data_IF_066040905144
#
_entry.id   IF_066040905144
#
_cell.length_a   1.000
_cell.length_b   1.000
_cell.length_c   1.000
_cell.angle_alpha   90.00
_cell.angle_beta   90.00
_cell.angle_gamma   90.00
#
_symmetry.space_group_name_H-M   'P 1'
#
loop_
_entity.id
_entity.type
_entity.pdbx_description
1 polymer ?
#
# COMPACT_ATOMS: atom_id res chain seq x y z
N UNK A 1 -38.65 -19.25 7.36
CA UNK A 1 -37.82 -19.74 6.07
C UNK A 1 -37.58 -18.68 5.22
N UNK A 2 -36.88 -17.11 4.80
CA UNK A 2 -36.84 -16.28 4.12
C UNK A 2 -36.48 -16.31 3.06
N UNK A 3 -37.32 -15.65 1.74
CA UNK A 3 -36.78 -16.23 0.53
C UNK A 3 -36.08 -15.68 -0.25
N UNK A 4 -35.28 -15.79 -1.15
CA UNK A 4 -34.01 -15.65 -1.95
C UNK A 4 -34.42 -13.69 -2.14
N UNK A 5 -33.53 -12.74 -1.93
CA UNK A 5 -33.58 -11.48 -1.98
C UNK A 5 -34.59 -10.46 -1.15
N UNK A 6 -35.20 -10.98 0.13
CA UNK A 6 -35.80 -10.84 1.25
C UNK A 6 -35.18 -10.62 2.51
N UNK A 7 -33.53 -10.14 2.10
CA UNK A 7 -32.77 -10.20 3.36
C UNK A 7 -32.44 -8.95 3.12
N UNK A 8 -32.54 -8.21 4.46
CA UNK A 8 -32.12 -6.03 4.65
C UNK A 8 -31.61 -6.16 6.10
N UNK A 9 -31.26 -5.07 6.55
CA UNK A 9 -30.90 -4.47 7.91
C UNK A 9 -32.29 -5.00 8.92
N UNK A 10 -33.38 -5.59 8.68
CA UNK A 10 -34.61 -6.09 9.53
C UNK A 10 -33.77 -7.17 10.13
N UNK A 11 -33.08 -7.75 9.18
CA UNK A 11 -32.27 -9.48 9.66
C UNK A 11 -31.32 -9.80 10.40
N UNK A 12 -30.32 -8.40 10.18
CA UNK A 12 -28.87 -8.51 10.51
C UNK A 12 -28.60 -6.94 11.05
N UNK A 13 -28.35 -6.82 12.44
CA UNK A 13 -27.45 -5.92 12.90
C UNK A 13 -26.11 -5.31 12.41
N UNK A 14 -25.24 -6.25 11.76
CA UNK A 14 -24.70 -6.10 10.94
C UNK A 14 -23.86 -6.68 9.98
N UNK A 15 -23.35 -6.12 9.06
CA UNK A 15 -22.87 -6.77 7.84
C UNK A 15 -21.81 -8.29 8.08
N UNK A 16 -21.91 -9.49 7.54
CA UNK A 16 -20.60 -10.51 7.37
C UNK A 16 -20.20 -10.11 5.68
N UNK A 17 -19.07 -11.27 5.80
CA UNK A 17 -18.15 -10.81 4.49
C UNK A 17 -19.41 -11.38 3.03
N UNK A 18 -19.88 -12.70 3.22
CA UNK A 18 -21.06 -12.87 2.48
C UNK A 18 -22.23 -11.47 2.31
N UNK A 19 -22.76 -11.21 3.12
CA UNK A 19 -23.39 -9.77 2.89
C UNK A 19 -22.82 -9.00 1.99
N UNK A 20 -21.52 -8.37 2.22
CA UNK A 20 -21.34 -7.49 1.39
C UNK A 20 -20.77 -8.00 0.23
N UNK A 21 -20.01 -9.01 0.08
CA UNK A 21 -19.50 -9.63 -0.91
C UNK A 21 -20.15 -10.79 -2.18
N UNK A 22 -21.66 -10.98 -1.67
CA UNK A 22 -21.65 -12.14 -2.68
C UNK A 22 -23.65 -12.56 -2.22
N UNK A 23 -24.15 -12.31 -0.93
CA UNK A 23 -25.38 -12.48 -0.89
C UNK A 23 -26.61 -11.35 -1.58
N UNK A 24 -27.57 -11.47 -1.50
CA UNK A 24 -28.19 -10.54 -2.38
C UNK A 24 -28.75 -10.09 -0.79
N UNK A 25 -29.34 -8.50 -0.69
CA UNK A 25 -29.03 -7.86 0.23
C UNK A 25 -30.27 -6.55 -0.39
N UNK A 26 -31.27 -6.32 0.73
CA UNK A 26 -31.75 -4.78 -0.13
C UNK A 26 -31.95 -5.01 -1.58
N UNK A 27 -31.72 -3.76 -1.89
CA UNK A 27 -31.85 -4.18 -3.58
C UNK A 27 -30.44 -4.37 -4.39
N UNK A 28 -29.54 -5.25 -3.47
CA UNK A 28 -28.27 -5.56 -3.97
C UNK A 28 -28.71 -6.68 -4.55
N UNK A 29 -28.17 -7.11 -6.05
CA UNK A 29 -28.22 -8.48 -6.65
C UNK A 29 -26.86 -9.59 -5.95
N UNK A 30 -27.47 -11.33 -5.09
CA UNK A 30 -26.59 -11.74 -5.08
C UNK A 30 -25.70 -12.48 -6.41
N UNK A 31 -24.48 -13.04 -5.87
CA UNK A 31 -23.64 -13.09 -7.14
C UNK A 31 -22.52 -14.14 -6.07
N UNK A 32 -21.97 -15.30 -7.24
CA UNK A 32 -21.00 -15.98 -7.03
C UNK A 32 -19.06 -15.03 -7.42
N UNK A 33 -19.76 -14.43 -8.03
CA UNK A 33 -18.19 -13.74 -8.77
C UNK A 33 -18.48 -12.16 -7.24
N UNK A 34 -17.60 -12.39 -6.16
CA UNK A 34 -16.82 -11.73 -5.37
C UNK A 34 -16.25 -10.44 -5.86
N UNK A 35 -16.04 -10.22 -7.06
CA UNK A 35 -15.25 -8.90 -7.69
C UNK A 35 -16.51 -8.14 -8.01
N UNK A 36 -17.57 -8.60 -8.28
CA UNK A 36 -18.80 -7.33 -8.76
C UNK A 36 -18.89 -6.01 -7.81
N UNK A 37 -18.60 -5.90 -6.70
CA UNK A 37 -18.54 -5.30 -5.87
C UNK A 37 -17.34 -4.42 -5.56
N UNK A 38 -16.51 -5.00 -5.65
CA UNK A 38 -15.16 -4.23 -5.64
C UNK A 38 -14.73 -3.01 -6.84
N UNK A 39 -14.61 -1.73 -6.01
CA UNK A 39 -13.97 -0.59 -6.55
C UNK A 39 -12.41 -0.77 -7.16
N UNK A 40 -11.61 -1.08 -6.23
CA UNK A 40 -10.36 -1.04 -6.00
C UNK A 40 -9.44 -2.61 -6.14
N UNK A 41 -8.51 -2.65 -6.79
CA UNK A 41 -7.17 -3.72 -6.58
C UNK A 41 -6.58 -3.20 -5.36
N UNK A 42 -6.49 -4.20 -3.78
CA UNK A 42 -5.93 -3.73 -2.95
C UNK A 42 -4.44 -4.14 -2.75
N UNK A 43 -4.14 -5.43 -3.55
CA UNK A 43 -3.22 -6.11 -3.17
C UNK A 43 -1.52 -5.57 -4.48
N UNK A 44 -1.44 -5.31 -4.96
CA UNK A 44 -0.75 -4.86 -5.52
C UNK A 44 0.58 -3.54 -4.65
N UNK A 45 1.47 -3.01 -4.98
CA UNK A 45 2.20 -2.03 -4.42
C UNK A 45 1.37 -1.07 -3.95
N UNK A 46 0.51 -0.16 -5.12
CA UNK A 46 -0.56 0.95 -4.71
C UNK A 46 -1.80 0.28 -5.13
N UNK A 47 -2.63 0.95 -4.64
CA UNK A 47 -4.23 0.62 -5.32
C UNK A 47 -4.17 0.95 -6.54
N UNK A 48 -5.10 0.67 -7.20
CA UNK A 48 -5.35 0.72 -8.68
C UNK A 48 -7.09 0.09 -9.01
N UNK A 49 -7.66 1.29 -9.22
CA UNK A 49 -9.04 1.25 -9.97
C UNK A 49 -9.35 0.05 -10.58
N UNK A 50 -10.32 -0.84 -10.17
CA UNK A 50 -10.99 -2.18 -11.17
C UNK A 50 -11.33 -1.45 -12.46
N UNK A 51 -11.25 -2.65 -13.79
CA UNK A 51 -11.52 -2.26 -14.67
C UNK A 51 -13.40 -2.02 -14.02
N UNK A 52 -14.33 -1.11 -15.42
CA UNK A 52 -15.68 -0.94 -14.46
C UNK A 52 -16.00 -0.54 -12.89
N UNK A 53 -15.00 0.09 -12.19
CA UNK A 53 -14.61 0.58 -10.58
C UNK A 53 -15.98 1.12 -10.61
N UNK A 54 -16.42 2.30 -11.56
CA UNK A 54 -17.68 2.77 -11.05
C UNK A 54 -18.96 2.23 -11.09
N UNK A 55 -19.41 0.89 -11.65
CA UNK A 55 -20.67 0.15 -11.58
C UNK A 55 -20.15 -0.46 -10.30
N UNK A 56 -19.01 -1.24 -10.06
CA UNK A 56 -18.85 -2.07 -8.78
C UNK A 56 -18.98 -1.32 -7.74
N UNK A 57 -18.80 0.35 -7.69
CA UNK A 57 -18.82 0.99 -6.04
C UNK A 57 -20.53 1.15 -5.85
N UNK A 58 -20.99 1.34 -7.14
CA UNK A 58 -22.34 1.33 -6.97
C UNK A 58 -23.61 0.26 -6.38
N UNK A 59 -22.66 -0.87 -6.71
CA UNK A 59 -23.45 -2.39 -6.82
C UNK A 59 -22.71 -2.56 -4.79
N UNK A 60 -21.62 -1.90 -4.78
CA UNK A 60 -21.13 -2.42 -3.26
C UNK A 60 -22.13 -0.81 -2.06
N UNK A 61 -22.31 0.41 -2.81
CA UNK A 61 -23.00 1.23 -2.19
C UNK A 61 -24.48 0.98 -1.96
N UNK A 62 -24.86 0.01 -3.01
CA UNK A 62 -26.32 -0.57 -2.76
C UNK A 62 -26.69 -1.55 -1.32
N UNK A 63 -25.58 -2.18 -0.91
CA UNK A 63 -25.37 -2.64 0.09
C UNK A 63 -25.63 -2.10 1.51
N UNK A 64 -24.81 -0.94 1.47
CA UNK A 64 -24.10 0.24 2.11
C UNK A 64 -25.82 0.81 2.90
N UNK A 65 -26.52 1.06 1.79
CA UNK A 65 -27.59 2.07 1.88
C UNK A 65 -28.78 1.54 2.66
N UNK A 66 -28.32 0.10 3.02
CA UNK A 66 -29.64 -1.01 3.66
C UNK A 66 -29.77 0.00 5.25
N UNK A 67 -28.49 0.10 5.37
CA UNK A 67 -28.39 0.88 6.98
C UNK A 67 -27.74 2.01 7.23
N UNK A 68 -27.04 3.09 6.25
CA UNK A 68 -26.55 3.90 6.18
C UNK A 68 -26.83 4.72 5.44
N UNK A 69 -26.93 6.27 5.60
CA UNK A 69 -27.30 7.49 5.19
C UNK A 69 -26.39 7.46 3.81
N UNK A 70 -26.33 7.81 2.78
CA UNK A 70 -25.49 8.88 1.72
C UNK A 70 -24.31 9.18 1.98
N UNK A 71 -24.44 10.44 3.23
CA UNK A 71 -23.18 11.69 3.60
C UNK A 71 -22.33 10.21 3.53
N UNK A 72 -22.94 9.45 5.04
CA UNK A 72 -21.97 8.84 5.92
C UNK A 72 -20.90 7.46 4.65
N UNK A 73 -21.71 7.10 3.31
CA UNK A 73 -21.35 6.36 2.46
C UNK A 73 -19.92 7.30 1.69
N UNK A 74 -20.70 8.64 1.04
CA UNK A 74 -19.87 9.21 -0.01
C UNK A 74 -18.15 9.92 1.49
N UNK A 75 -18.67 10.12 2.93
CA UNK A 75 -17.23 10.33 3.57
C UNK A 75 -16.22 8.88 3.40
N UNK A 76 -17.04 8.07 3.63
CA UNK A 76 -15.99 6.99 3.71
C UNK A 76 -15.21 6.59 2.37
N UNK A 77 -16.05 6.78 1.05
CA UNK A 77 -14.99 6.80 -0.58
C UNK A 77 -13.90 7.90 -0.67
N UNK A 78 -14.32 9.26 -0.08
CA UNK A 78 -13.54 10.61 0.08
C UNK A 78 -12.63 10.27 0.60
N UNK A 79 -12.08 9.56 1.78
CA UNK A 79 -11.07 9.67 2.54
C UNK A 79 -9.46 9.18 2.15
N UNK A 80 -8.82 10.42 2.39
CA UNK A 80 -7.53 10.73 1.45
C UNK A 80 -6.98 9.89 2.15
N UNK A 81 -6.73 9.05 3.17
CA UNK A 81 -5.74 7.86 3.71
C UNK A 81 -5.21 6.72 3.10
N UNK A 82 -6.24 6.34 1.80
CA UNK A 82 -5.70 5.65 0.31
C UNK A 82 -4.73 6.20 0.16
N UNK A 83 -5.22 7.87 -0.60
CA UNK A 83 -3.60 8.47 -1.01
C UNK A 83 -2.57 8.99 -0.58
N UNK A 84 -2.59 8.98 0.98
CA UNK A 84 -1.10 9.13 1.64
C UNK A 84 -0.52 7.84 1.53
N UNK A 85 -0.77 6.73 2.28
CA UNK A 85 -0.58 5.32 1.63
C UNK A 85 0.18 5.39 0.45
N UNK A 86 -0.45 5.38 -0.64
CA UNK A 86 0.19 5.27 -1.91
C UNK A 86 1.43 6.32 -2.38
N UNK A 87 1.27 7.49 -1.37
CA UNK A 87 2.63 7.77 -1.87
C UNK A 87 4.08 7.79 -1.21
N UNK A 88 3.40 7.43 0.34
CA UNK A 88 4.39 6.80 0.83
C UNK A 88 4.96 5.64 0.47
N UNK A 89 4.45 4.73 -0.27
CA UNK A 89 4.30 3.54 -1.17
C UNK A 89 5.51 3.98 -2.09
N UNK A 90 5.21 4.73 -2.85
CA UNK A 90 6.07 5.43 -4.38
C UNK A 90 7.42 6.21 -3.80
N UNK A 91 7.50 7.01 -2.56
CA UNK A 91 8.60 7.98 -2.31
C UNK A 91 9.43 6.06 -1.94
N UNK A 92 9.00 5.15 -0.79
CA UNK A 92 10.65 3.91 -0.93
C UNK A 92 10.64 3.50 -2.25
N UNK A 93 9.45 3.23 -3.20
CA UNK A 93 10.32 2.25 -4.05
C UNK A 93 10.65 2.92 -5.01
N UNK A 94 10.72 4.71 -5.08
CA UNK A 94 12.10 5.29 -5.23
C UNK A 94 13.41 5.45 -5.04
N UNK A 95 12.80 5.28 -3.61
CA UNK A 95 14.13 5.18 -2.99
C UNK A 95 14.98 3.71 -3.25
N UNK A 96 14.65 2.73 -3.10
CA UNK A 96 15.34 1.52 -3.16
C UNK A 96 16.00 1.35 -4.75
N UNK A 97 15.12 1.92 -5.71
CA UNK A 97 15.47 1.70 -7.00
C UNK A 97 16.50 2.72 -7.16
N UNK A 98 16.13 4.13 -6.78
CA UNK A 98 17.44 4.62 -6.63
C UNK A 98 18.79 4.14 -5.85
N UNK A 99 18.87 3.30 -5.18
CA UNK A 99 20.00 2.40 -4.44
C UNK A 99 20.96 1.92 -5.54
N UNK A 100 19.18 0.64 -5.88
CA UNK A 100 19.97 -0.31 -6.88
C UNK A 100 20.71 0.24 -8.26
N UNK A 101 20.26 1.40 -9.34
CA UNK A 101 20.92 2.20 -9.91
C UNK A 101 22.49 2.75 -9.67
N UNK A 102 22.50 3.17 -8.93
CA UNK A 102 23.48 3.82 -7.38
C UNK A 102 24.76 2.82 -7.40
N UNK A 103 24.04 1.51 -7.57
CA UNK A 103 24.97 0.31 -7.19
C UNK A 103 25.46 0.50 -5.52
N UNK A 104 24.54 0.90 -4.96
CA UNK A 104 24.65 1.44 -3.49
C UNK A 104 24.47 0.02 -2.85
N UNK A 105 23.10 -0.52 -3.16
CA UNK A 105 23.13 -1.97 -3.03
C UNK A 105 22.30 -3.05 -4.03
N UNK A 106 22.53 -4.34 -4.02
CA UNK A 106 22.78 -5.49 -5.15
C UNK A 106 21.51 -5.16 -5.66
N UNK A 107 21.21 -5.25 -6.81
CA UNK A 107 20.28 -5.42 -7.54
C UNK A 107 19.89 -6.64 -7.50
N UNK A 108 20.07 -8.10 -6.99
CA UNK A 108 19.09 -9.28 -6.34
C UNK A 108 18.21 -8.57 -5.81
N UNK A 109 17.13 -8.94 -5.83
CA UNK A 109 16.08 -8.85 -4.52
C UNK A 109 15.85 -9.24 -3.78
N UNK A 110 15.89 -8.97 -2.13
CA UNK A 110 15.82 -9.49 -1.02
C UNK A 110 17.45 -10.09 -0.60
N UNK A 111 18.21 -8.89 -0.85
CA UNK A 111 19.66 -9.51 -0.91
C UNK A 111 19.85 -8.66 0.24
N UNK A 112 19.61 -7.41 0.55
CA UNK A 112 19.62 -6.51 1.68
C UNK A 112 19.12 -6.36 2.25
N UNK A 113 18.84 -6.19 3.73
CA UNK A 113 18.24 -6.00 4.64
C UNK A 113 17.22 -4.01 4.35
N UNK A 114 17.71 -3.25 3.77
CA UNK A 114 16.68 -2.09 3.07
C UNK A 114 15.86 -3.11 1.87
N UNK A 115 15.60 -3.65 1.45
CA UNK A 115 15.16 -4.47 0.46
C UNK A 115 13.49 -5.03 1.18
N UNK A 116 14.15 -5.62 2.08
CA UNK A 116 12.63 -6.15 3.02
C UNK A 116 12.08 -4.93 3.90
N UNK A 117 12.68 -3.90 4.23
CA UNK A 117 11.84 -2.90 4.53
C UNK A 117 11.23 -1.62 3.97
N UNK A 118 11.88 -1.67 2.27
CA UNK A 118 11.01 -0.98 1.19
C UNK A 118 9.71 -2.38 0.58
N UNK A 119 10.21 -3.30 1.32
CA UNK A 119 8.91 -4.51 1.05
C UNK A 119 7.87 -4.05 1.38
N UNK A 120 8.15 -4.30 3.17
CA UNK A 120 7.21 -3.99 3.82
C UNK A 120 5.84 -2.72 4.12
N UNK A 121 6.49 -1.61 3.67
CA UNK A 121 6.18 -0.25 3.28
C UNK A 121 4.84 -0.43 2.84
N UNK A 122 5.07 -1.33 1.37
CA UNK A 122 3.76 -1.85 0.80
C UNK A 122 3.33 -2.72 0.73
N UNK A 123 3.69 -3.40 1.00
CA UNK A 123 3.42 -5.25 1.37
C UNK A 123 2.55 -5.52 2.78
N UNK A 124 3.28 -5.03 3.65
CA UNK A 124 2.36 -5.36 5.30
C UNK A 124 1.59 -4.07 5.54
N UNK A 125 2.14 -3.12 6.04
CA UNK A 125 1.78 -1.66 6.04
C UNK A 125 0.84 -1.47 5.63
N UNK A 126 0.60 -0.97 3.90
CA UNK A 126 0.41 -0.99 2.97
C UNK A 126 -0.85 -1.48 2.80
N UNK A 127 -1.03 -3.18 2.55
CA UNK A 127 -2.21 -3.68 2.37
C UNK A 127 -2.74 -3.76 3.75
N UNK A 128 -2.03 -3.65 5.17
CA UNK A 128 -3.02 -3.45 6.34
C UNK A 128 -3.93 -2.15 6.05
N UNK A 129 -3.30 -0.87 5.71
CA UNK A 129 -3.78 0.06 5.61
C UNK A 129 -5.13 0.18 4.08
N UNK A 130 -4.71 -0.34 3.13
CA UNK A 130 -5.67 -0.55 2.41
C UNK A 130 -6.74 -1.12 2.52
N UNK A 131 -6.92 -2.02 3.41
CA UNK A 131 -8.02 -3.07 3.64
C UNK A 131 -8.71 -2.62 4.85
N UNK A 132 -8.13 -2.05 5.64
CA UNK A 132 -8.53 -1.19 6.40
C UNK A 132 -9.39 -0.29 6.62
N UNK A 133 -9.13 0.67 5.02
CA UNK A 133 -9.93 1.64 4.87
C UNK A 133 -11.52 1.59 4.38
N UNK A 134 -11.28 -0.17 3.28
CA UNK A 134 -12.57 -0.23 3.28
C UNK A 134 -13.42 -1.03 3.60
N UNK A 135 -12.60 -1.83 4.79
CA UNK A 135 -13.22 -2.38 5.89
C UNK A 135 -13.89 -1.65 7.41
N UNK A 136 -13.89 -0.31 6.96
CA UNK A 136 -14.13 0.38 8.45
C UNK A 136 -12.79 0.03 9.35
N UNK A 137 -11.87 -0.42 8.99
CA UNK A 137 -10.87 -0.98 10.54
C UNK A 137 -9.91 0.61 10.67
N UNK A 138 -10.61 1.49 11.44
CA UNK A 138 -9.34 3.02 12.00
C UNK A 138 -8.03 2.91 11.96
N UNK A 139 -7.36 1.95 12.69
CA UNK A 139 -6.78 1.42 13.78
C UNK A 139 -5.59 0.37 12.29
N UNK A 140 -6.37 -0.63 11.97
CA UNK A 140 -5.81 -0.54 10.35
C UNK A 140 -5.18 -0.01 9.17
N UNK A 141 -6.22 1.20 9.73
CA UNK A 141 -6.00 2.71 8.49
C UNK A 141 -4.80 3.33 8.88
N UNK A 142 -4.25 3.29 10.67
CA UNK A 142 -3.72 4.69 11.05
C UNK A 142 -2.20 3.43 11.32
N UNK A 143 -2.63 3.18 12.84
CA UNK A 143 -1.91 2.58 13.82
C UNK A 143 -1.26 1.09 13.26
N UNK A 144 -1.81 0.37 12.44
CA UNK A 144 -1.07 -0.67 11.94
C UNK A 144 -0.38 -0.41 10.49
N UNK A 145 -0.73 0.50 9.60
CA UNK A 145 -0.75 1.41 9.01
C UNK A 145 0.18 2.32 8.32
N UNK A 146 -0.45 3.40 8.18
CA UNK A 146 0.32 4.67 7.94
C UNK A 146 1.36 5.47 8.75
N UNK A 147 1.01 4.92 10.18
CA UNK A 147 1.57 5.14 11.04
C UNK A 147 3.68 4.21 10.91
N UNK A 148 3.02 2.55 10.74
CA UNK A 148 3.68 2.11 10.36
C UNK A 148 5.27 2.79 9.51
N UNK A 149 3.68 2.48 7.97
CA UNK A 149 5.11 3.44 6.81
C UNK A 149 5.26 4.58 7.36
N UNK A 150 5.48 5.46 7.75
CA UNK A 150 6.11 6.60 8.10
C UNK A 150 7.13 6.04 8.88
N UNK A 151 7.27 5.11 10.07
CA UNK A 151 8.13 4.66 10.63
C UNK A 151 9.56 4.28 9.90
N UNK A 152 8.92 2.75 8.94
CA UNK A 152 9.69 2.23 8.08
C UNK A 152 10.79 3.34 6.55
N UNK A 153 9.99 4.34 6.27
CA UNK A 153 10.12 5.52 5.19
C UNK A 153 11.60 6.40 6.07
N UNK A 154 11.02 6.64 7.56
CA UNK A 154 12.22 7.35 8.07
C UNK A 154 13.03 6.90 8.08
N UNK A 155 13.13 5.22 8.31
CA UNK A 155 14.72 4.32 8.55
C UNK A 155 15.09 4.10 7.65
N UNK A 156 13.81 4.38 6.48
CA UNK A 156 14.64 3.66 4.62
C UNK A 156 15.36 5.18 4.18
N UNK A 157 14.99 6.16 4.95
CA UNK A 157 15.58 7.38 4.85
C UNK A 157 16.78 7.63 5.27
N UNK A 158 17.02 7.64 6.61
CA UNK A 158 18.47 7.48 7.30
C UNK A 158 19.57 6.61 6.67
N UNK A 159 18.75 5.26 6.10
CA UNK A 159 19.70 4.16 5.76
C UNK A 159 20.31 4.77 4.20
N UNK A 160 19.33 5.13 3.48
CA UNK A 160 19.94 6.06 2.21
C UNK A 160 21.04 6.91 2.44
N UNK A 161 20.92 7.94 2.90
CA UNK A 161 21.52 8.87 3.29
C UNK A 161 23.32 8.17 3.68
N UNK A 162 23.08 6.84 4.81
CA UNK A 162 23.95 6.46 5.31
C UNK A 162 25.25 6.05 4.34
N UNK A 163 24.19 5.29 3.39
CA UNK A 163 24.68 4.22 2.46
C UNK A 163 25.75 6.00 1.09
N UNK A 164 25.01 6.80 1.08
CA UNK A 164 25.60 7.63 0.13
C UNK A 164 26.60 8.05 0.63
N UNK A 165 26.77 8.53 2.11
CA UNK A 165 27.68 9.51 2.80
C UNK A 165 29.26 8.28 2.40
N UNK A 166 29.21 6.79 2.70
CA UNK A 166 29.51 5.69 2.93
C UNK A 166 30.40 6.11 1.58
N UNK A 167 29.23 5.58 0.62
CA UNK A 167 29.73 5.27 -0.73
C UNK A 167 30.87 6.85 -1.38
N UNK A 168 30.04 8.31 -1.13
CA UNK A 168 31.19 9.39 -1.06
C UNK A 168 32.57 9.38 -0.47
N UNK A 169 32.69 8.75 0.85
CA UNK A 169 33.60 8.56 1.31
C UNK A 169 34.56 7.63 0.46
N UNK A 170 34.52 6.08 0.32
CA UNK A 170 34.82 5.04 -0.73
C UNK A 170 35.17 5.58 -1.78
N UNK A 171 34.62 6.94 -2.51
CA UNK A 171 35.16 7.00 -3.66
C UNK A 171 36.58 8.02 -3.70
N UNK A 172 36.44 8.95 -2.67
CA UNK A 172 37.24 10.10 -1.99
C UNK A 172 38.67 9.37 -2.12
N UNK A 173 38.78 7.97 -1.54
CA UNK A 173 39.97 7.26 -0.69
C UNK A 173 40.73 6.74 -1.92
N UNK A 174 40.82 6.74 -3.08
CA UNK A 174 41.73 6.49 -4.22
C UNK A 174 42.79 7.86 -4.40
N UNK A 175 43.52 7.70 -3.92
CA UNK A 175 44.73 8.30 -3.81
C UNK A 175 45.82 7.59 -4.78
N UNK A 176 45.81 8.67 -5.86
CA UNK A 176 46.64 8.62 -7.24
C UNK A 176 47.61 8.20 -6.67
N UNK A 177 48.63 6.93 -6.60
CA UNK A 177 49.95 6.85 -6.11
C UNK A 177 50.80 6.87 -7.17
N UNK A 178 50.04 7.00 -8.18
CA UNK A 178 51.26 7.05 -9.68
C UNK A 178 52.03 8.16 -10.55
N UNK A 179 52.41 8.95 -9.15
CA UNK A 179 53.72 9.82 -9.55
C UNK A 179 54.77 9.94 -8.47
N UNK A 180 55.22 8.96 -8.13
CA UNK A 180 56.91 9.47 -7.76
C UNK A 180 58.37 8.03 -8.32
N UNK A 181 58.88 7.99 -9.34
CA UNK A 181 60.19 7.52 -8.92
C UNK A 181 60.81 8.03 -10.62
N UNK A 182 61.33 9.75 -10.00
CA UNK A 182 62.59 9.68 -10.37
C UNK A 182 63.36 10.36 -10.11
N UNK A 183 64.77 9.37 -9.30
CA UNK A 183 66.07 8.79 -10.27
C UNK A 183 66.80 9.54 -9.81
N UNK A 184 67.44 9.20 -8.54
CA UNK A 184 68.98 9.36 -8.53
C UNK A 184 69.48 8.46 -8.83
N UNK A 185 70.77 8.85 -9.35
CA UNK A 185 72.03 7.77 -10.10
C UNK A 185 72.27 8.41 -11.35
N UNK A 186 73.79 9.28 -11.33
CA UNK A 186 75.54 9.89 -11.64
C UNK A 186 74.79 10.35 -12.86
#
# INVERSE_FOLDING_TARGET
>A
MLLPGSLSSKNFDAPTYSICHMSSFGAAQGTHDVGQRLSWKLTPAQAEKRVDWEAHRVNMQTVCLECHAHSTITAMYDNPDMLQGNENVATAQTIIKKLKDDRLIPSTPFSSSIDFEGFEIWHHEGRRSRFGAFMNGPDYVQWQGIYEQLIDLTELKEKDAELRSNGVASSTTVQDTSKSTKGEGL
#
